data_IF_892008108488
#
_entry.id   IF_892008108488
#
_cell.length_a   1.000
_cell.length_b   1.000
_cell.length_c   1.000
_cell.angle_alpha   90.00
_cell.angle_beta   90.00
_cell.angle_gamma   90.00
#
_symmetry.space_group_name_H-M   'P 1'
#
loop_
_entity.id
_entity.type
_entity.pdbx_description
1 polymer ?
#
# COMPACT_ATOMS: atom_id res chain seq x y z
N UNK A 1 -6.29 19.39 9.25
CA UNK A 1 -5.29 18.43 8.46
C UNK A 1 -5.01 18.89 7.48
N UNK A 2 -3.65 19.50 7.25
CA UNK A 2 -3.79 20.27 5.49
C UNK A 2 -3.45 19.00 4.77
N UNK A 3 -3.22 19.45 3.39
CA UNK A 3 -3.40 18.34 2.22
C UNK A 3 -2.15 17.58 2.10
N UNK A 4 -1.16 18.19 2.99
CA UNK A 4 0.56 17.37 2.39
C UNK A 4 0.48 16.68 3.63
N UNK A 5 -0.04 17.12 4.74
CA UNK A 5 0.21 15.85 6.23
C UNK A 5 -0.23 14.86 5.94
N UNK A 6 -2.04 15.00 5.31
CA UNK A 6 -2.49 13.61 5.00
C UNK A 6 -1.67 13.00 3.46
N UNK A 7 -1.47 13.64 2.71
CA UNK A 7 -0.02 12.95 1.99
C UNK A 7 0.87 12.19 2.48
N UNK A 8 1.34 12.57 3.64
CA UNK A 8 2.77 12.55 3.96
C UNK A 8 2.07 11.05 5.19
N UNK A 9 1.24 11.11 5.90
CA UNK A 9 0.97 10.03 6.61
C UNK A 9 0.27 8.62 5.55
N UNK A 10 -0.59 9.03 4.14
CA UNK A 10 -0.95 7.88 3.78
C UNK A 10 0.44 7.18 3.03
N UNK A 11 1.24 8.26 2.69
CA UNK A 11 2.81 7.55 1.96
C UNK A 11 3.42 6.36 2.73
N UNK A 12 3.49 6.75 4.30
CA UNK A 12 4.12 6.11 5.40
C UNK A 12 2.94 4.60 5.54
N UNK A 13 1.58 4.79 5.75
CA UNK A 13 1.09 3.64 5.33
C UNK A 13 1.20 2.56 4.19
N UNK A 14 0.98 3.08 3.55
CA UNK A 14 1.33 2.94 2.19
C UNK A 14 2.81 2.05 1.95
N UNK A 15 4.22 2.65 2.38
CA UNK A 15 4.92 2.02 2.74
C UNK A 15 5.36 0.81 3.23
N UNK A 16 4.93 0.86 4.40
CA UNK A 16 4.76 -0.29 5.71
C UNK A 16 3.82 -1.36 5.26
N UNK A 17 2.42 -1.10 4.40
CA UNK A 17 1.69 -2.07 3.91
C UNK A 17 2.54 -2.87 2.79
N UNK A 18 3.04 -1.95 2.07
CA UNK A 18 3.96 -2.69 0.71
C UNK A 18 5.18 -3.83 1.63
N UNK A 19 5.73 -3.31 2.93
CA UNK A 19 6.62 -4.28 3.57
C UNK A 19 5.78 -5.39 4.01
N UNK A 20 5.04 -5.28 4.96
CA UNK A 20 4.06 -6.60 5.76
C UNK A 20 3.48 -7.79 4.10
N UNK A 21 3.46 -7.38 3.10
CA UNK A 21 2.69 -7.72 2.24
C UNK A 21 3.68 -8.56 1.10
N UNK A 22 4.62 -8.13 1.17
CA UNK A 22 5.94 -8.55 0.72
C UNK A 22 5.76 -8.37 -0.80
N UNK A 23 5.77 -6.82 -1.11
CA UNK A 23 5.46 -6.33 -2.30
C UNK A 23 7.37 -6.19 -2.80
N UNK A 24 7.74 -6.60 -3.58
CA UNK A 24 8.88 -6.14 -4.23
C UNK A 24 8.90 -5.44 -5.43
N UNK A 25 9.23 -4.08 -5.41
CA UNK A 25 9.29 -3.08 -7.14
C UNK A 25 10.61 -3.32 -7.27
N UNK A 26 11.57 -3.92 -7.05
CA UNK A 26 13.17 -3.76 -7.63
C UNK A 26 12.98 -5.21 -9.08
N UNK A 27 12.04 -6.04 -9.18
CA UNK A 27 11.93 -6.78 -10.56
C UNK A 27 10.54 -6.74 -10.97
N UNK A 28 10.53 -5.12 -11.09
CA UNK A 28 9.23 -5.15 -12.18
C UNK A 28 9.41 -3.96 -13.10
N UNK A 29 9.23 -4.24 -14.41
CA UNK A 29 9.64 -3.22 -15.52
C UNK A 29 9.25 -1.80 -15.60
N UNK A 30 9.92 -0.74 -15.24
CA UNK A 30 9.72 0.22 -14.58
C UNK A 30 8.31 1.42 -14.99
N UNK A 31 8.02 1.21 -16.10
CA UNK A 31 7.44 2.09 -16.94
C UNK A 31 5.40 2.21 -16.67
N UNK A 32 5.41 0.66 -16.48
CA UNK A 32 3.93 0.16 -16.12
C UNK A 32 3.84 0.42 -14.69
N UNK A 33 5.04 -0.32 -13.80
CA UNK A 33 5.12 0.21 -12.20
C UNK A 33 4.64 1.43 -12.12
N UNK A 34 5.64 2.39 -12.37
CA UNK A 34 5.30 3.91 -12.44
C UNK A 34 3.82 4.62 -12.25
N UNK A 35 3.34 3.82 -13.80
CA UNK A 35 1.80 4.77 -13.87
C UNK A 35 0.43 3.98 -12.49
N UNK A 36 0.60 2.80 -12.39
CA UNK A 36 -0.04 1.60 -11.68
C UNK A 36 0.20 2.36 -9.78
N UNK A 37 1.27 2.29 -9.82
CA UNK A 37 1.99 3.08 -8.50
C UNK A 37 1.33 4.40 -8.36
N UNK A 38 1.48 5.28 -9.33
CA UNK A 38 0.91 6.70 -8.99
C UNK A 38 -0.66 6.56 -8.86
N UNK A 39 -1.26 5.52 -9.58
CA UNK A 39 -2.52 5.76 -9.32
C UNK A 39 -2.77 4.73 -7.83
N UNK A 40 -2.21 3.93 -7.39
CA UNK A 40 -2.40 3.63 -6.11
C UNK A 40 -1.63 4.51 -4.80
N UNK A 41 -0.67 6.02 -5.49
CA UNK A 41 -0.80 6.31 -4.19
C UNK A 41 -2.03 7.68 -3.94
N UNK A 42 -2.56 7.98 -5.11
CA UNK A 42 -3.94 8.38 -5.43
C UNK A 42 -4.83 7.88 -4.32
N UNK A 43 -5.21 6.72 -4.68
CA UNK A 43 -6.43 5.74 -4.13
C UNK A 43 -5.73 5.38 -2.63
N UNK A 44 -4.92 5.63 -2.34
CA UNK A 44 -4.29 5.41 -1.10
C UNK A 44 -4.71 6.52 -0.07
N UNK A 45 -4.45 7.44 -0.67
CA UNK A 45 -4.35 9.12 -0.29
C UNK A 45 -5.56 9.52 -0.28
N UNK A 46 -6.62 8.79 -0.99
CA UNK A 46 -8.27 9.26 -0.70
C UNK A 46 -8.78 8.28 0.14
N UNK A 47 -8.28 7.48 0.97
CA UNK A 47 -8.92 6.17 1.60
C UNK A 47 -9.58 6.92 3.17
N UNK A 48 -10.37 6.04 3.35
CA UNK A 48 -11.25 6.82 4.56
C UNK A 48 -11.00 5.57 5.55
N UNK A 49 -9.97 4.62 5.71
CA UNK A 49 -9.87 3.44 5.90
C UNK A 49 -9.08 3.36 7.09
N UNK A 50 -8.22 5.02 7.38
CA UNK A 50 -6.89 5.06 7.99
C UNK A 50 -6.63 4.35 9.32
N UNK A 51 -7.91 4.49 10.04
CA UNK A 51 -7.78 3.58 11.26
C UNK A 51 -7.68 1.90 11.36
N UNK A 52 -8.16 1.43 10.64
CA UNK A 52 -8.31 -0.03 10.19
C UNK A 52 -6.78 -0.28 9.24
N UNK A 53 -6.31 0.59 8.56
CA UNK A 53 -5.10 0.64 8.12
C UNK A 53 -3.89 0.52 9.01
N UNK A 54 -4.03 2.07 10.42
CA UNK A 54 -2.77 1.74 11.25
C UNK A 54 -3.39 0.42 12.28
N UNK A 55 -4.49 0.07 12.77
CA UNK A 55 -4.65 -1.73 13.22
C UNK A 55 -4.07 -2.51 12.57
N UNK A 56 -4.07 -2.68 11.64
CA UNK A 56 -3.78 -3.94 10.60
C UNK A 56 -2.14 -4.04 10.25
N UNK A 57 -1.40 -2.83 10.61
CA UNK A 57 -0.41 -2.29 10.32
C UNK A 57 0.40 -2.94 11.60
N UNK A 58 -0.10 -2.44 12.96
CA UNK A 58 0.44 -2.38 13.69
C UNK A 58 0.47 -4.05 14.58
N UNK A 59 0.20 -4.83 13.96
CA UNK A 59 -0.12 -6.23 13.78
C UNK A 59 1.41 -6.72 13.51
N UNK A 60 2.32 -6.14 12.32
CA UNK A 60 3.23 -6.79 11.84
C UNK A 60 3.60 -7.47 11.40
N UNK A 61 2.95 -7.96 10.27
CA UNK A 61 2.99 -8.98 9.60
C UNK A 61 4.04 -9.37 8.59
N UNK A 62 4.36 -11.04 8.18
CA UNK A 62 5.37 -11.04 7.20
C UNK A 62 4.74 -11.77 5.84
N UNK A 63 4.87 -11.31 5.69
CA UNK A 63 4.24 -11.56 3.84
C UNK A 63 2.41 -11.99 3.77
N UNK A 64 1.87 -11.19 4.52
CA UNK A 64 0.57 -11.40 4.73
C UNK A 64 0.22 -11.14 3.28
N UNK A 65 -1.13 -11.61 3.46
CA UNK A 65 -2.07 -11.43 2.44
C UNK A 65 -2.71 -9.59 2.37
N UNK A 66 -3.05 -8.95 1.65
CA UNK A 66 -3.71 -7.24 1.81
C UNK A 66 -5.04 -7.56 2.52
N UNK A 67 -5.35 -6.59 3.34
CA UNK A 67 -6.31 -6.79 3.70
C UNK A 67 -7.79 -6.29 2.64
N UNK A 68 -9.04 -6.95 2.77
CA UNK A 68 -10.23 -6.64 1.84
C UNK A 68 -10.49 -4.96 1.98
N UNK A 69 -10.41 -4.11 3.01
CA UNK A 69 -10.38 -2.56 3.06
C UNK A 69 -9.36 -2.06 2.52
N UNK A 70 -8.38 -2.44 2.47
CA UNK A 70 -7.45 -1.66 1.51
C UNK A 70 -8.24 -1.53 -0.04
N UNK A 71 -8.14 -0.43 -0.69
CA UNK A 71 -8.05 0.23 -2.14
C UNK A 71 -7.49 -0.32 -3.37
N UNK A 72 -5.89 -0.31 -2.09
CA UNK A 72 -4.92 -0.92 -3.43
C UNK A 72 -5.03 -2.42 -3.23
N UNK A 73 -5.78 -3.69 -2.48
CA UNK A 73 -5.57 -4.55 -1.92
C UNK A 73 -5.28 -5.81 -3.24
N UNK A 74 -5.90 -5.30 -4.49
CA UNK A 74 -5.67 -5.74 -5.57
C UNK A 74 -3.89 -6.02 -6.55
N UNK A 75 -3.81 -4.73 -6.35
CA UNK A 75 -2.07 -4.59 -6.35
C UNK A 75 -1.29 -4.92 -5.76
N UNK A 76 -1.34 -5.25 -4.54
CA UNK A 76 -0.72 -5.76 -3.60
C UNK A 76 -0.80 -7.17 -3.94
N UNK A 77 -1.46 -7.73 -3.88
CA UNK A 77 -1.85 -9.16 -4.31
C UNK A 77 -0.98 -9.53 -5.63
N UNK A 78 -1.28 -8.38 -6.68
CA UNK A 78 -0.56 -8.79 -7.71
C UNK A 78 1.04 -8.52 -7.64
N UNK A 79 1.11 -7.73 -6.63
CA UNK A 79 2.95 -7.51 -6.62
C UNK A 79 3.93 -8.14 -5.42
N UNK A 80 2.52 -8.39 -4.66
CA UNK A 80 3.36 -9.36 -3.74
C UNK A 80 3.78 -10.68 -3.90
N UNK A 81 5.21 -11.11 -3.06
CA UNK A 81 6.20 -12.28 -4.04
C UNK A 81 4.48 -13.66 -3.60
N UNK A 82 4.63 -13.98 -4.66
CA UNK A 82 3.57 -15.61 -5.08
C UNK A 82 5.38 -16.32 -5.15
N UNK A 83 5.49 -16.76 -3.30
CA UNK A 83 6.16 -18.22 -3.34
C UNK A 83 5.13 -19.46 -3.95
#
# INVERSE_FOLDING_TARGET
MGIFERANRHSHLMGEMMRQTGVDLSSESGILLGRDLRAAVHACAGCNAEKQCESWLAEGHQNAEPPDFCRNADLFRKLGRRD
#
